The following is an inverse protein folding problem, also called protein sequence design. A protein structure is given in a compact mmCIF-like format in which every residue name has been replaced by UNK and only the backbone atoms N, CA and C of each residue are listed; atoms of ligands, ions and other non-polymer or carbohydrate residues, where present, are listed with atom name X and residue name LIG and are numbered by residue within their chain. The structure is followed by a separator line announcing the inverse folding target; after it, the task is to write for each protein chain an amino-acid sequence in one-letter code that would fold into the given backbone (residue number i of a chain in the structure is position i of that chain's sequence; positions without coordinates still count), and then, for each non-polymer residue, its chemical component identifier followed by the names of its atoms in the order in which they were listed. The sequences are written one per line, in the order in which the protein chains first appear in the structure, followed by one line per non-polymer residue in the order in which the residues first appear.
data_IF_413050791291
#
_entry.id   IF_413050791291
#
_cell.length_a   1.000
_cell.length_b   1.000
_cell.length_c   1.000
_cell.angle_alpha   90.00
_cell.angle_beta   90.00
_cell.angle_gamma   90.00
#
_symmetry.space_group_name_H-M   'P 1'
#
loop_
_entity.id
_entity.type
_entity.pdbx_description
1 polymer ?
#
# COMPACT_ATOMS: atom_id res chain seq x y z
N UNK A 1 57.07 -21.92 -36.84
CA UNK A 1 55.59 -21.91 -36.76
C UNK A 1 55.00 -22.65 -35.22
N UNK A 2 54.51 -21.19 -34.76
CA UNK A 2 53.64 -20.97 -33.41
C UNK A 2 52.26 -20.75 -33.63
N UNK A 3 52.00 -22.22 -32.60
CA UNK A 3 50.53 -21.72 -33.12
C UNK A 3 50.21 -21.35 -31.82
N UNK A 4 49.56 -20.21 -31.78
CA UNK A 4 48.72 -19.28 -30.85
C UNK A 4 47.60 -20.28 -30.94
N UNK A 5 46.99 -20.52 -29.69
CA UNK A 5 45.70 -21.81 -28.93
C UNK A 5 45.00 -20.61 -28.76
N UNK A 6 44.08 -19.98 -29.44
CA UNK A 6 42.77 -19.26 -28.28
C UNK A 6 42.07 -19.84 -27.56
N UNK A 7 42.15 -19.97 -26.25
CA UNK A 7 41.32 -20.18 -25.26
C UNK A 7 40.13 -19.25 -24.99
N UNK A 8 38.66 -19.66 -25.78
CA UNK A 8 37.80 -18.86 -25.53
C UNK A 8 37.10 -19.72 -24.10
N UNK A 9 37.30 -18.35 -23.77
CA UNK A 9 36.93 -18.50 -21.67
C UNK A 9 35.40 -17.76 -22.36
N UNK A 10 34.34 -19.07 -22.11
CA UNK A 10 33.07 -18.74 -21.96
C UNK A 10 32.49 -18.04 -20.91
N UNK A 11 31.88 -17.43 -20.52
CA UNK A 11 31.69 -16.37 -19.52
C UNK A 11 30.17 -16.39 -19.46
N UNK A 12 29.40 -17.64 -18.47
CA UNK A 12 28.43 -17.81 -18.30
C UNK A 12 27.27 -16.31 -17.26
N UNK A 13 26.81 -15.53 -17.64
CA UNK A 13 26.50 -14.82 -16.96
C UNK A 13 25.64 -15.84 -16.48
N UNK A 14 25.58 -15.92 -15.21
CA UNK A 14 24.22 -16.10 -14.19
C UNK A 14 23.18 -14.90 -14.30
N UNK A 15 22.36 -14.93 -15.55
CA UNK A 15 21.74 -13.75 -15.39
C UNK A 15 20.05 -14.06 -14.00
N UNK A 16 20.36 -13.94 -12.47
CA UNK A 16 19.36 -13.81 -11.80
C UNK A 16 18.59 -12.98 -11.76
N UNK A 17 17.35 -12.74 -12.96
CA UNK A 17 16.45 -12.82 -12.93
C UNK A 17 16.01 -12.47 -11.66
N UNK A 18 16.05 -11.26 -10.90
CA UNK A 18 15.60 -11.43 -8.85
C UNK A 18 13.87 -11.16 -10.27
N UNK A 19 12.85 -12.00 -10.31
CA UNK A 19 11.48 -11.98 -10.61
C UNK A 19 11.09 -11.06 -9.77
N UNK A 20 11.00 -9.76 -10.05
CA UNK A 20 10.48 -8.30 -8.81
C UNK A 20 8.74 -8.83 -9.22
N UNK A 21 8.39 -9.71 -8.94
CA UNK A 21 6.78 -9.83 -9.27
C UNK A 21 5.89 -8.27 -8.58
N UNK A 22 6.49 -7.93 -7.50
CA UNK A 22 5.59 -6.72 -7.35
C UNK A 22 6.73 -5.72 -7.40
N UNK A 23 6.26 -4.84 -8.74
CA UNK A 23 6.97 -3.65 -9.36
C UNK A 23 6.75 -2.50 -8.42
N UNK A 24 5.11 -2.20 -8.03
CA UNK A 24 5.15 -1.02 -6.77
C UNK A 24 5.29 -1.78 -6.07
N UNK A 25 5.46 -2.94 -4.54
CA UNK A 25 5.72 -2.98 -3.40
C UNK A 25 7.01 -3.44 -3.42
N UNK A 26 7.30 -3.26 -2.04
CA UNK A 26 8.47 -4.06 -1.96
C UNK A 26 8.32 -5.33 -1.53
N UNK A 27 9.27 -6.06 -1.85
CA UNK A 27 9.32 -8.19 -2.05
C UNK A 27 10.76 -7.71 -1.42
N UNK A 28 11.49 -7.39 -0.61
CA UNK A 28 12.60 -8.01 -0.39
C UNK A 28 12.27 -7.99 1.55
N UNK A 29 12.41 -8.93 2.11
CA UNK A 29 12.52 -9.24 3.13
C UNK A 29 13.15 -8.31 4.16
N UNK A 30 13.21 -7.56 5.28
CA UNK A 30 13.44 -6.98 6.14
C UNK A 30 13.34 -5.30 5.83
N UNK A 31 12.75 -5.36 4.69
CA UNK A 31 12.59 -3.67 4.20
C UNK A 31 11.43 -3.22 5.08
N UNK A 32 11.79 -1.62 5.10
CA UNK A 32 11.04 -1.27 6.01
C UNK A 32 10.96 0.19 5.58
N UNK A 33 9.29 0.54 5.34
CA UNK A 33 9.10 1.97 5.19
C UNK A 33 8.04 2.90 6.43
N UNK A 34 8.75 4.00 6.39
CA UNK A 34 7.72 4.80 7.58
C UNK A 34 7.15 5.92 6.72
N UNK A 35 5.46 6.10 7.26
CA UNK A 35 4.90 7.06 6.50
C UNK A 35 4.21 7.75 7.71
N UNK A 36 4.97 8.93 7.54
CA UNK A 36 4.02 10.12 8.22
C UNK A 36 2.90 10.71 8.08
N UNK A 37 1.84 10.82 8.71
CA UNK A 37 0.65 11.21 8.43
C UNK A 37 0.37 12.58 9.54
N UNK A 38 -0.12 13.92 8.45
CA UNK A 38 -0.74 15.23 9.01
C UNK A 38 -1.98 15.45 8.92
N UNK A 39 -2.73 16.29 9.72
CA UNK A 39 -3.63 16.49 9.55
C UNK A 39 -4.16 18.26 8.70
N UNK A 40 -5.02 18.26 8.27
CA UNK A 40 -5.43 19.56 7.45
C UNK A 40 -4.61 20.71 8.10
N UNK A 41 -4.21 20.91 8.89
CA UNK A 41 -3.09 22.03 9.65
C UNK A 41 -1.86 21.99 9.71
N UNK A 42 -1.24 20.80 8.80
CA UNK A 42 0.12 20.43 8.79
C UNK A 42 0.59 19.90 9.92
N UNK A 43 -0.15 19.73 10.78
CA UNK A 43 0.52 18.96 12.18
C UNK A 43 0.61 17.63 11.79
N UNK A 44 1.82 16.86 12.18
CA UNK A 44 1.87 15.60 12.30
C UNK A 44 1.24 14.60 13.38
N UNK A 45 0.57 14.12 12.95
CA UNK A 45 -0.55 13.12 13.82
C UNK A 45 0.08 11.36 14.47
N UNK A 46 0.45 11.26 13.59
CA UNK A 46 1.07 9.70 13.93
C UNK A 46 1.59 9.56 12.31
N UNK A 47 2.66 8.36 12.49
CA UNK A 47 3.59 7.23 11.81
C UNK A 47 3.04 5.90 11.90
N UNK A 48 3.07 5.44 10.12
CA UNK A 48 2.62 4.25 9.96
C UNK A 48 4.20 3.22 9.45
N UNK A 49 4.77 2.30 10.49
CA UNK A 49 5.94 1.58 9.37
C UNK A 49 5.35 0.39 9.06
N UNK A 50 5.85 -0.24 7.76
CA UNK A 50 5.47 -1.39 7.05
C UNK A 50 7.34 -1.96 7.24
N UNK A 51 6.85 -3.55 7.51
CA UNK A 51 7.90 -4.41 7.13
C UNK A 51 8.14 -5.11 6.23
N UNK A 52 8.49 -5.59 5.26
CA UNK A 52 8.12 -6.97 4.92
C UNK A 52 8.88 -8.11 5.95
N UNK A 53 7.87 -8.92 6.16
CA UNK A 53 8.29 -10.31 7.18
C UNK A 53 9.18 -11.09 6.62
N UNK A 54 8.37 -12.11 5.04
CA UNK A 54 8.50 -12.95 4.56
C UNK A 54 7.92 -12.44 3.47
N UNK A 55 9.17 -13.42 2.49
CA UNK A 55 8.74 -13.45 0.89
C UNK A 55 8.88 -14.78 0.63
N UNK A 56 7.88 -15.54 0.04
CA UNK A 56 7.46 -16.32 -0.47
C UNK A 56 7.19 -16.57 -1.89
N UNK A 57 8.11 -17.08 -2.59
CA UNK A 57 8.28 -17.23 -4.60
C UNK A 57 8.00 -18.59 -4.46
N UNK A 58 7.23 -18.68 -5.71
CA UNK A 58 7.06 -19.73 -6.71
C UNK A 58 7.37 -19.95 -7.98
N UNK A 59 8.37 -19.57 -8.90
CA UNK A 59 8.51 -19.18 -9.91
C UNK A 59 8.39 -18.06 -10.21
N UNK A 60 7.25 -17.46 -10.99
CA UNK A 60 6.66 -15.99 -11.12
C UNK A 60 5.86 -15.62 -10.29
N UNK A 61 5.49 -16.08 -9.17
CA UNK A 61 4.38 -15.71 -8.10
C UNK A 61 5.15 -15.69 -7.28
N UNK A 62 4.71 -14.65 -6.64
CA UNK A 62 5.22 -14.40 -4.71
C UNK A 62 3.81 -14.00 -3.87
N UNK A 63 4.13 -14.59 -2.49
CA UNK A 63 2.90 -14.26 -1.56
C UNK A 63 4.27 -13.48 -0.42
N UNK A 64 3.73 -12.32 -0.09
CA UNK A 64 4.90 -11.08 0.34
C UNK A 64 3.93 -11.25 1.96
N UNK A 65 4.47 -11.18 3.19
CA UNK A 65 3.97 -10.88 4.12
C UNK A 65 4.53 -9.86 4.69
N UNK A 66 3.43 -8.93 5.48
CA UNK A 66 3.59 -7.68 5.84
C UNK A 66 3.33 -7.36 7.43
N UNK A 67 4.12 -6.76 8.07
CA UNK A 67 3.94 -5.97 9.12
C UNK A 67 3.57 -4.72 8.80
N UNK A 68 1.98 -4.20 9.70
CA UNK A 68 2.30 -2.55 9.65
C UNK A 68 1.69 -2.56 10.93
N UNK A 69 2.58 -1.14 11.43
CA UNK A 69 1.95 -0.54 13.00
C UNK A 69 2.07 0.83 12.71
N UNK A 70 1.29 1.28 13.58
CA UNK A 70 0.88 2.98 13.75
C UNK A 70 1.35 3.28 14.99
N UNK A 71 2.18 4.57 15.07
CA UNK A 71 2.97 4.87 16.35
C UNK A 71 1.94 6.62 16.62
N UNK A 72 1.69 7.02 17.46
CA UNK A 72 0.97 8.16 17.73
C UNK A 72 2.16 9.32 17.82
N UNK A 73 2.22 10.20 17.27
CA UNK A 73 3.41 11.08 17.34
C UNK A 73 3.64 11.79 18.52
N UNK A 74 2.43 11.95 19.46
CA UNK A 74 2.20 12.61 20.18
C UNK A 74 2.82 11.82 21.81
N UNK A 75 2.59 10.36 21.56
CA UNK A 75 3.03 9.75 22.44
C UNK A 75 3.93 8.73 22.27
N UNK A 76 4.61 8.57 21.47
CA UNK A 76 5.53 7.71 20.68
C UNK A 76 5.38 6.24 21.38
N UNK A 77 4.41 5.83 21.29
CA UNK A 77 3.59 4.42 21.44
C UNK A 77 2.94 4.22 20.11
N UNK A 78 3.26 2.83 20.01
CA UNK A 78 2.99 2.04 19.04
C UNK A 78 0.93 2.10 19.91
N UNK A 79 0.19 2.30 18.87
CA UNK A 79 -1.39 2.04 19.13
C UNK A 79 -1.67 1.46 18.21
N UNK A 80 -1.47 0.87 16.93
CA UNK A 80 -2.22 -0.50 16.06
C UNK A 80 -1.34 -1.18 15.79
N UNK A 81 -1.51 -2.63 15.18
CA UNK A 81 -1.06 -3.21 14.85
C UNK A 81 -1.19 -4.53 14.11
N UNK A 82 -1.24 -4.81 12.80
CA UNK A 82 -1.78 -5.68 12.32
C UNK A 82 -0.69 -6.19 11.12
N UNK A 83 -1.11 -7.41 10.39
CA UNK A 83 -0.29 -8.07 9.31
C UNK A 83 -1.08 -7.98 8.26
N UNK A 84 -1.27 -8.22 6.70
CA UNK A 84 -1.77 -8.28 5.59
C UNK A 84 -0.34 -9.15 4.64
N UNK A 85 -0.80 -9.58 3.74
CA UNK A 85 -0.62 -10.15 2.35
C UNK A 85 -0.75 -9.38 1.32
N UNK A 86 0.22 -9.02 0.54
CA UNK A 86 0.53 -9.26 -0.62
C UNK A 86 0.43 -10.05 -1.65
N UNK A 87 -0.54 -10.59 -2.68
CA UNK A 87 -0.34 -11.81 -3.18
C UNK A 87 -0.12 -11.07 -4.61
N UNK A 88 1.46 -12.04 -5.42
CA UNK A 88 1.57 -11.34 -6.89
C UNK A 88 1.24 -12.36 -7.37
N UNK A 89 0.66 -12.47 -8.90
CA UNK A 89 0.58 -13.67 -10.14
C UNK A 89 0.13 -12.46 -10.66
N UNK A 90 0.54 -13.34 -11.88
CA UNK A 90 0.80 -12.65 -13.60
C UNK A 90 0.86 -11.52 -13.64
N UNK A 91 1.65 -10.89 -12.96
CA UNK A 91 2.43 -9.66 -12.41
C UNK A 91 1.32 -8.40 -12.00
N UNK A 92 0.50 -8.97 -11.79
CA UNK A 92 -0.68 -8.11 -10.82
C UNK A 92 -0.33 -8.25 -9.26
N UNK A 93 -0.10 -7.17 -8.44
CA UNK A 93 -0.22 -7.46 -6.99
C UNK A 93 -1.55 -7.24 -6.62
N UNK A 94 -1.57 -8.23 -5.52
CA UNK A 94 -3.22 -7.87 -5.22
C UNK A 94 -2.62 -7.77 -3.62
N UNK A 95 -3.21 -6.80 -2.50
CA UNK A 95 -3.25 -6.53 -1.14
C UNK A 95 -4.21 -6.86 -0.83
N UNK A 96 -4.62 -7.76 0.42
CA UNK A 96 -5.41 -8.17 1.13
C UNK A 96 -6.10 -7.01 1.45
N UNK A 97 -7.41 -7.26 1.62
CA UNK A 97 -8.80 -6.14 2.11
C UNK A 97 -8.35 -5.15 3.43
N UNK A 98 -7.57 -5.94 4.54
CA UNK A 98 -7.03 -5.45 5.42
C UNK A 98 -6.15 -4.15 5.45
N UNK A 99 -5.72 -4.29 3.81
CA UNK A 99 -4.35 -3.26 3.94
C UNK A 99 -5.40 -1.86 3.78
N UNK A 100 -6.88 -1.53 3.32
CA UNK A 100 -7.76 -0.64 3.01
C UNK A 100 -8.31 -0.29 4.20
N UNK A 101 -8.01 -1.35 5.38
CA UNK A 101 -8.62 -0.44 6.67
C UNK A 101 -7.86 0.18 8.13
N UNK A 102 -7.84 1.12 7.99
CA UNK A 102 -7.52 2.57 8.55
C UNK A 102 -7.06 1.54 10.33
N UNK A 103 -5.39 1.88 10.64
CA UNK A 103 -5.26 0.92 11.55
C UNK A 103 -5.97 1.49 12.87
N UNK A 104 -6.30 2.90 12.98
CA UNK A 104 -7.56 3.00 13.82
C UNK A 104 -8.60 2.59 14.23
N UNK A 105 -9.62 1.57 12.86
CA UNK A 105 -10.04 1.16 13.43
C UNK A 105 -9.96 -0.28 14.05
N UNK A 106 -9.18 -1.28 13.75
CA UNK A 106 -8.14 -2.13 14.14
C UNK A 106 -8.09 -1.75 15.73
N UNK A 107 -7.77 -0.85 16.07
CA UNK A 107 -7.61 -0.11 17.64
C UNK A 107 -8.81 -0.05 18.36
N UNK A 108 -9.59 0.42 17.65
CA UNK A 108 -10.62 0.77 18.17
C UNK A 108 -11.64 -0.15 18.54
N UNK A 109 -11.13 -1.13 17.57
CA UNK A 109 -11.82 -2.95 17.92
C UNK A 109 -11.48 -4.11 18.76
N UNK A 110 -10.00 -3.48 18.89
CA UNK A 110 -8.88 -4.54 18.93
C UNK A 110 -9.62 -5.93 20.37
N UNK A 111 -10.63 -5.21 21.75
CA UNK A 111 -11.21 -6.38 22.41
C UNK A 111 -12.05 -6.65 22.12
N UNK A 112 -12.63 -6.82 21.03
CA UNK A 112 -13.80 -7.39 20.16
C UNK A 112 -13.56 -8.33 19.00
N UNK A 113 -14.65 -8.91 18.61
CA UNK A 113 -14.20 -10.02 17.21
C UNK A 113 -14.99 -9.46 16.08
N UNK A 114 -14.08 -9.60 15.18
CA UNK A 114 -14.50 -9.11 14.21
C UNK A 114 -14.13 -9.93 12.87
N UNK A 115 -14.44 -10.05 11.66
CA UNK A 115 -14.43 -10.70 10.29
C UNK A 115 -14.40 -9.59 9.14
N UNK A 116 -13.47 -9.69 8.58
CA UNK A 116 -13.07 -8.43 6.79
C UNK A 116 -12.93 -9.83 5.98
N UNK A 117 -13.99 -8.88 5.22
CA UNK A 117 -14.48 -9.86 3.60
C UNK A 117 -13.87 -8.58 2.61
N UNK A 118 -14.07 -8.87 1.39
CA UNK A 118 -13.76 -8.15 0.48
C UNK A 118 -12.39 -8.45 -0.49
N UNK A 119 -11.98 -7.79 -1.72
CA UNK A 119 -11.37 -7.96 -2.96
C UNK A 119 -10.46 -7.58 -3.18
N UNK A 120 -9.87 -6.68 -1.59
CA UNK A 120 -8.61 -5.69 -1.94
C UNK A 120 -8.03 -4.94 -2.88
N UNK A 121 -6.77 -4.64 -3.21
CA UNK A 121 -6.35 -3.55 -4.51
C UNK A 121 -5.45 -4.19 -4.85
N UNK A 122 -6.06 -4.08 -6.20
CA UNK A 122 -5.03 -5.04 -7.66
C UNK A 122 -3.99 -3.56 -8.03
N UNK A 123 -3.20 -3.76 -8.25
CA UNK A 123 -1.88 -2.78 -8.98
C UNK A 123 -1.09 -3.71 -9.56
N UNK A 124 -1.23 -3.46 -11.10
CA UNK A 124 -0.92 -3.72 -12.37
C UNK A 124 0.73 -3.83 -11.99
N UNK A 125 1.80 -4.82 -12.93
CA UNK A 125 3.28 -3.83 -12.68
C UNK A 125 3.21 -3.37 -14.05
N UNK A 126 2.28 -3.71 -15.06
CA UNK A 126 2.61 -1.75 -16.08
C UNK A 126 1.43 -1.41 -15.73
N UNK A 127 1.45 -0.03 -16.08
CA UNK A 127 0.47 0.70 -15.68
C UNK A 127 0.77 1.99 -16.68
N UNK A 128 -0.23 2.90 -17.47
CA UNK A 128 0.20 3.79 -17.87
C UNK A 128 -1.08 5.06 -17.68
N UNK A 129 -0.52 5.87 -17.97
CA UNK A 129 -1.19 7.34 -18.02
C UNK A 129 -3.01 7.07 -18.65
N UNK A 130 -3.76 7.27 -17.95
CA UNK A 130 -5.03 7.10 -18.66
C UNK A 130 -5.77 6.23 -18.20
N UNK A 131 -4.89 5.07 -18.06
CA UNK A 131 -5.33 3.68 -17.59
C UNK A 131 -6.62 3.94 -16.40
N UNK A 132 -7.74 3.25 -16.06
CA UNK A 132 -8.62 2.51 -14.91
C UNK A 132 -7.64 1.38 -14.66
N UNK A 133 -7.84 1.20 -13.32
CA UNK A 133 -7.58 0.72 -12.40
C UNK A 133 -8.67 -0.03 -11.62
N UNK A 134 -8.57 -1.84 -11.40
CA UNK A 134 -9.56 -2.30 -11.25
C UNK A 134 -10.02 -1.87 -9.56
N UNK A 135 -11.50 -1.00 -9.14
CA UNK A 135 -12.02 -0.77 -7.93
C UNK A 135 -11.51 -1.77 -6.41
N UNK A 136 -11.53 -1.58 -5.70
CA UNK A 136 -10.91 -2.18 -4.36
C UNK A 136 -12.76 -1.75 -3.68
N UNK A 137 -12.60 -2.94 -2.11
CA UNK A 137 -13.82 -3.11 -1.59
C UNK A 137 -12.98 -3.99 -0.35
N UNK A 138 -13.53 -3.51 0.90
CA UNK A 138 -13.58 -3.88 2.07
C UNK A 138 -14.62 -3.88 3.25
N UNK A 139 -14.92 -4.95 3.45
CA UNK A 139 -16.49 -5.00 4.77
C UNK A 139 -15.38 -5.50 6.08
N UNK A 140 -15.65 -4.26 7.01
CA UNK A 140 -15.44 -4.98 8.47
C UNK A 140 -16.80 -4.95 9.22
N UNK A 141 -17.03 -6.22 10.07
CA UNK A 141 -17.87 -6.29 10.65
C UNK A 141 -17.55 -6.62 11.94
N UNK A 142 -18.16 -5.84 13.38
CA UNK A 142 -17.29 -6.00 14.39
C UNK A 142 -18.92 -6.62 15.05
N UNK A 143 -18.53 -7.83 15.77
CA UNK A 143 -19.37 -8.29 16.71
C UNK A 143 -19.89 -7.65 18.19
N UNK A 144 -20.63 -6.79 18.28
CA UNK A 144 -20.84 -6.23 19.72
C UNK A 144 -21.90 -6.42 20.08
N UNK A 145 -21.96 -7.91 20.50
CA UNK A 145 -22.69 -8.98 21.21
C UNK A 145 -24.39 -8.63 20.04
N UNK A 146 -25.82 -8.14 20.58
CA UNK A 146 -26.54 -7.97 20.39
C UNK A 146 -26.90 -7.70 19.03
N UNK A 147 -26.16 -6.73 18.56
CA UNK A 147 -25.85 -6.04 16.97
C UNK A 147 -24.14 -6.55 16.60
N UNK A 148 -24.41 -6.51 15.25
CA UNK A 148 -23.69 -6.05 14.16
C UNK A 148 -23.15 -4.74 13.95
N UNK A 149 -21.71 -3.79 14.00
CA UNK A 149 -21.42 -3.02 13.58
C UNK A 149 -20.68 -3.07 11.92
N UNK A 150 -21.47 -3.28 10.95
CA UNK A 150 -20.98 -2.96 9.49
C UNK A 150 -20.22 -1.90 9.30
N UNK A 151 -18.99 -1.90 8.67
CA UNK A 151 -18.14 -0.56 7.93
C UNK A 151 -17.65 -1.31 6.62
N UNK A 152 -18.39 -0.62 5.49
CA UNK A 152 -17.97 -1.10 4.35
C UNK A 152 -17.05 0.53 3.22
N UNK A 153 -15.72 -0.04 3.45
CA UNK A 153 -15.15 0.80 2.07
C UNK A 153 -14.93 0.32 0.81
N UNK A 154 -15.63 1.28 -0.18
CA UNK A 154 -15.17 0.83 -1.18
C UNK A 154 -14.27 2.28 -1.90
N UNK A 155 -13.50 1.35 -2.65
CA UNK A 155 -12.63 2.34 -4.06
C UNK A 155 -12.91 2.59 -5.35
N UNK A 156 -13.60 3.44 -5.29
CA UNK A 156 -14.66 3.64 -6.96
C UNK A 156 -13.52 4.29 -7.47
N UNK A 157 -13.58 4.05 -9.16
CA UNK A 157 -13.28 4.98 -10.05
C UNK A 157 -11.82 5.18 -10.59
N UNK A 158 -11.15 3.87 -9.74
CA UNK A 158 -9.60 4.08 -9.91
C UNK A 158 -8.75 4.52 -10.88
N UNK A 159 -8.09 5.51 -11.23
CA UNK A 159 -7.57 5.61 -12.56
C UNK A 159 -6.25 6.07 -12.49
N UNK A 160 -5.43 6.15 -12.82
CA UNK A 160 -3.78 6.38 -13.16
C UNK A 160 -3.91 7.96 -14.00
N UNK A 161 -3.70 9.02 -13.51
CA UNK A 161 -3.98 10.49 -13.59
C UNK A 161 -2.87 11.22 -14.89
N UNK A 162 -1.58 10.91 -14.03
CA UNK A 162 -0.56 11.39 -14.41
C UNK A 162 1.07 11.05 -14.31
N UNK A 163 2.05 11.35 -14.51
CA UNK A 163 3.61 10.79 -13.70
C UNK A 163 4.02 12.30 -13.56
N UNK A 164 4.39 12.12 -12.25
CA UNK A 164 5.14 13.45 -11.15
C UNK A 164 6.52 12.81 -10.64
N UNK A 165 7.16 14.02 -10.73
CA UNK A 165 8.15 13.39 -9.55
C UNK A 165 8.07 14.22 -8.60
N UNK A 166 8.42 13.76 -7.54
CA UNK A 166 7.85 13.77 -5.60
C UNK A 166 9.15 13.81 -4.95
N UNK A 167 9.52 15.12 -4.00
CA UNK A 167 10.42 15.27 -3.45
C UNK A 167 9.90 14.74 -1.74
N UNK A 168 10.45 13.72 -1.50
CA UNK A 168 10.19 13.78 0.08
C UNK A 168 11.90 13.87 1.05
N UNK A 169 11.88 13.41 2.23
CA UNK A 169 12.65 13.25 3.25
C UNK A 169 13.62 11.91 3.39
N UNK A 170 12.30 11.33 2.03
CA UNK A 170 13.17 9.72 1.97
C UNK A 170 13.96 9.46 0.58
N UNK A 171 14.24 11.38 0.08
CA UNK A 171 14.34 10.90 -1.76
C UNK A 171 13.28 11.53 -2.43
N UNK A 172 13.95 11.59 -4.15
CA UNK A 172 13.22 11.96 -4.84
C UNK A 172 12.87 10.78 -5.79
N UNK A 173 11.05 10.44 -6.41
CA UNK A 173 10.25 9.15 -6.78
C UNK A 173 9.95 9.75 -7.57
N UNK A 174 10.09 9.49 -9.29
CA UNK A 174 8.99 9.44 -9.91
C UNK A 174 7.62 8.55 -10.01
N UNK A 175 6.76 9.30 -9.66
CA UNK A 175 5.82 8.46 -8.73
C UNK A 175 4.43 8.54 -10.36
N UNK A 176 3.71 7.53 -10.30
CA UNK A 176 2.41 7.51 -10.60
C UNK A 176 1.42 7.84 -10.22
N UNK A 177 0.74 9.16 -10.54
CA UNK A 177 -0.60 9.82 -9.44
C UNK A 177 -1.89 9.06 -9.85
N UNK A 178 -2.54 8.79 -8.92
CA UNK A 178 -3.48 7.56 -9.00
C UNK A 178 -4.53 8.13 -8.19
N UNK A 179 -5.51 7.97 -8.57
CA UNK A 179 -7.16 8.91 -7.95
C UNK A 179 -8.27 8.66 -7.33
N UNK A 180 -8.98 8.33 -6.56
CA UNK A 180 -10.21 7.32 -6.43
C UNK A 180 -11.19 8.02 -5.51
N UNK A 181 -12.44 7.51 -5.43
CA UNK A 181 -13.01 8.05 -4.65
C UNK A 181 -13.50 6.77 -3.44
N UNK A 182 -12.79 7.12 -2.12
CA UNK A 182 -12.73 6.27 -1.31
C UNK A 182 -14.63 6.58 -0.67
N UNK A 183 -15.16 5.64 -0.74
CA UNK A 183 -17.04 5.96 -0.14
C UNK A 183 -16.71 4.43 1.14
N UNK A 184 -17.18 5.24 2.50
CA UNK A 184 -17.11 4.44 3.37
C UNK A 184 -18.88 4.54 4.28
N UNK A 185 -19.62 3.23 3.88
CA UNK A 185 -20.79 3.33 4.43
C UNK A 185 -20.42 2.33 5.87
N UNK A 186 -21.06 3.02 6.50
CA UNK A 186 -21.16 2.77 8.24
C UNK A 186 -22.97 1.87 8.62
N UNK A 187 -22.81 1.21 9.17
CA UNK A 187 -24.08 0.83 10.16
C UNK A 187 -24.62 2.45 10.26
N UNK A 188 -26.32 2.35 10.45
CA UNK A 188 -27.04 3.20 10.80
C UNK A 188 -27.27 4.37 9.82
N UNK A 189 -26.55 3.93 8.58
CA UNK A 189 -26.91 4.56 7.27
C UNK A 189 -25.78 5.85 6.92
N UNK A 190 -25.44 5.82 8.05
CA UNK A 190 -24.23 7.44 7.66
C UNK A 190 -23.10 6.73 6.64
N UNK A 191 -22.92 7.72 5.74
CA UNK A 191 -22.01 7.80 4.18
C UNK A 191 -21.19 8.65 4.34
N UNK A 192 -20.02 8.33 3.79
CA UNK A 192 -18.72 9.34 3.53
C UNK A 192 -17.91 9.28 2.29
N UNK A 193 -17.89 10.39 1.71
CA UNK A 193 -17.64 10.40 0.14
C UNK A 193 -16.19 11.39 0.54
N UNK A 194 -15.04 10.14 0.41
CA UNK A 194 -13.49 11.39 0.26
C UNK A 194 -13.01 11.13 -1.43
N UNK A 195 -12.18 12.03 -1.82
CA UNK A 195 -11.21 11.86 -3.15
C UNK A 195 -9.80 11.89 -2.61
N UNK A 196 -9.46 10.74 -3.12
CA UNK A 196 -8.05 10.78 -2.96
C UNK A 196 -6.87 10.49 -3.94
N UNK A 197 -5.71 11.40 -3.85
CA UNK A 197 -4.90 11.30 -4.78
C UNK A 197 -3.73 10.72 -3.78
N UNK A 198 -2.89 9.27 -4.96
CA UNK A 198 -1.78 9.04 -4.15
C UNK A 198 -0.65 9.17 -5.42
N UNK A 199 0.55 9.04 -5.22
CA UNK A 199 1.58 9.41 -5.68
C UNK A 199 2.33 7.75 -5.42
N UNK A 200 2.40 7.00 -6.28
CA UNK A 200 3.35 5.66 -6.54
C UNK A 200 4.06 4.97 -6.63
N UNK A 201 5.18 4.75 -6.71
CA UNK A 201 6.61 4.78 -7.21
C UNK A 201 7.00 3.31 -6.84
N UNK A 202 7.33 3.08 -7.95
CA UNK A 202 8.25 1.53 -7.86
C UNK A 202 9.34 1.09 -6.93
N UNK A 203 9.06 -0.04 -6.66
CA UNK A 203 9.61 -0.94 -5.52
C UNK A 203 9.61 -0.10 -4.26
N UNK A 204 8.71 0.88 -4.11
CA UNK A 204 8.33 1.59 -2.79
C UNK A 204 6.63 1.96 -2.42
N UNK A 205 5.98 2.08 -3.24
CA UNK A 205 4.71 1.74 -2.76
C UNK A 205 4.33 3.42 -3.22
N UNK A 206 3.66 3.66 -1.69
CA UNK A 206 3.17 4.83 -1.62
C UNK A 206 4.54 5.78 -1.01
N UNK A 207 4.33 6.80 -2.08
CA UNK A 207 5.14 8.22 -1.41
C UNK A 207 4.60 9.56 -1.11
N UNK A 208 3.32 9.92 -1.08
CA UNK A 208 2.83 10.63 -0.94
C UNK A 208 1.31 10.31 -1.09
N UNK A 209 -0.11 10.87 0.00
CA UNK A 209 -1.22 10.93 -0.32
C UNK A 209 -1.78 12.15 0.04
N UNK A 210 -2.90 12.30 -0.63
CA UNK A 210 -3.93 13.54 0.04
C UNK A 210 -4.95 13.08 -0.24
N UNK A 211 -6.05 13.28 1.12
CA UNK A 211 -7.29 13.06 0.99
C UNK A 211 -8.31 14.25 1.12
N UNK A 212 -9.58 14.56 0.24
CA UNK A 212 -9.97 15.93 0.31
C UNK A 212 -11.71 15.46 0.60
N UNK A 213 -12.50 16.43 0.95
CA UNK A 213 -13.69 16.34 1.07
C UNK A 213 -14.45 16.49 -0.48
N UNK A 214 -15.62 15.98 -0.69
CA UNK A 214 -16.50 16.80 -2.26
C UNK A 214 -16.21 17.74 -2.21
N UNK A 215 -15.95 18.49 -1.46
CA UNK A 215 -16.02 20.21 -2.08
C UNK A 215 -14.61 20.35 -1.99
N UNK A 216 -13.71 19.57 -2.32
CA UNK A 216 -11.90 19.35 -2.50
C UNK A 216 -11.57 20.13 -1.51
N UNK A 217 -12.12 20.35 0.10
CA UNK A 217 -11.24 20.85 1.40
C UNK A 217 -9.96 19.65 1.36
N UNK A 218 -8.98 20.03 2.06
CA UNK A 218 -7.62 19.08 2.22
C UNK A 218 -8.45 18.52 3.86
N UNK A 219 -8.28 17.03 4.12
CA UNK A 219 -8.68 16.54 5.31
C UNK A 219 -7.61 16.25 6.16
N UNK A 220 -6.52 15.24 5.36
CA UNK A 220 -5.18 15.04 5.50
C UNK A 220 -4.04 14.67 4.44
N UNK A 221 -3.11 15.00 5.14
CA UNK A 221 -1.50 14.08 3.62
C UNK A 221 -0.82 13.00 4.65
N UNK A 222 -0.23 12.35 3.76
CA UNK A 222 0.43 11.27 3.86
C UNK A 222 1.82 11.68 3.02
N UNK A 223 2.95 11.27 3.96
CA UNK A 223 4.45 11.38 3.24
C UNK A 223 4.91 10.11 3.25
N UNK A 224 6.30 9.50 2.68
CA UNK A 224 7.16 8.83 2.82
C UNK A 224 7.98 9.27 3.61
N UNK A 225 8.82 9.08 4.77
CA UNK A 225 9.32 9.57 5.51
C UNK A 225 11.03 8.97 5.34
N UNK A 226 11.11 7.76 5.38
CA UNK A 226 12.14 6.87 6.05
C UNK A 226 11.90 5.59 4.63
N UNK A 227 13.21 4.95 4.58
CA UNK A 227 13.22 3.29 3.51
C UNK A 227 14.15 2.96 4.21
N UNK A 228 14.39 1.74 4.65
CA UNK A 228 15.98 1.21 5.22
C UNK A 228 15.52 -0.40 4.71
#
# INVERSE_FOLDING_TARGET
MKNIFYLIVLITITINAQNNCSQFYPSKEGTKITIQHFNKKNKLTSETNYEVLEVNSSGSDSKIKMNMSVNDSKKQKIIAETQFTAICNGGTTTLDPESIISPGLFKQYKDMEYSIEGIGIDIPNSISVGQQLPDGQVTMSVDAGIMSIDMTVDLKKRKVESKERVTTSAGSFDCYVITYINETNMSMGMKQIFHVKQWVSKGVGLVQQETTKANGKLLSKSVLSRIQ
#
